data_IF_270947177936
#
_entry.id   IF_270947177936
#
_cell.length_a   1.000
_cell.length_b   1.000
_cell.length_c   1.000
_cell.angle_alpha   90.00
_cell.angle_beta   90.00
_cell.angle_gamma   90.00
#
_symmetry.space_group_name_H-M   'P 1'
#
loop_
_entity.id
_entity.type
_entity.pdbx_description
1 polymer ?
#
# COMPACT_ATOMS: atom_id res chain seq x y z
N UNK A 1 9.69 17.36 0.42
CA UNK A 1 8.60 17.26 1.20
C UNK A 1 9.29 16.17 2.20
N UNK A 2 9.30 16.60 3.28
CA UNK A 2 9.44 14.95 3.71
C UNK A 2 8.76 14.03 4.12
N UNK A 3 8.97 12.38 3.72
CA UNK A 3 7.85 11.78 3.86
C UNK A 3 7.81 10.73 4.91
N UNK A 4 6.36 10.80 5.57
CA UNK A 4 6.30 10.38 6.29
C UNK A 4 6.50 9.16 6.54
N UNK A 5 7.31 9.42 7.73
CA UNK A 5 8.22 8.23 8.36
C UNK A 5 7.36 7.12 9.57
N UNK A 6 7.25 5.89 8.41
CA UNK A 6 6.23 4.92 9.15
C UNK A 6 7.15 4.21 10.29
N UNK A 7 8.31 4.38 10.65
CA UNK A 7 8.74 3.74 11.84
C UNK A 7 8.41 3.33 13.30
N UNK A 8 7.34 4.25 12.78
CA UNK A 8 6.55 4.10 14.83
C UNK A 8 5.31 4.03 14.54
N UNK A 9 4.32 4.11 13.39
CA UNK A 9 2.74 4.22 13.71
C UNK A 9 2.43 3.81 12.58
N UNK A 10 0.92 3.73 12.97
CA UNK A 10 0.08 3.14 11.76
C UNK A 10 -0.71 4.42 10.68
N UNK A 11 -0.37 4.27 9.15
CA UNK A 11 -0.26 5.22 8.48
C UNK A 11 -2.01 4.86 7.75
N UNK A 12 -2.84 5.95 7.70
CA UNK A 12 -4.19 5.06 7.11
C UNK A 12 -4.59 6.89 6.32
N UNK A 13 -5.80 6.02 5.88
CA UNK A 13 -6.51 6.98 5.01
C UNK A 13 -7.41 6.89 3.84
N UNK A 14 -8.09 7.69 2.90
CA UNK A 14 -8.76 7.42 1.83
C UNK A 14 -7.63 7.52 0.76
N UNK A 15 -8.08 6.88 -0.59
CA UNK A 15 -8.02 6.98 -2.10
C UNK A 15 -8.43 8.14 -2.50
N UNK A 16 -7.66 9.21 -3.02
CA UNK A 16 -8.20 10.11 -3.61
C UNK A 16 -8.79 10.26 -4.46
N UNK A 17 -9.80 11.31 -5.15
CA UNK A 17 -10.44 11.11 -6.84
C UNK A 17 -9.49 10.12 -7.72
N UNK A 18 -8.50 10.13 -7.55
CA UNK A 18 -7.61 9.48 -8.91
C UNK A 18 -7.65 8.09 -8.31
N UNK A 19 -8.15 7.36 -7.50
CA UNK A 19 -7.90 6.18 -6.82
C UNK A 19 -6.74 5.51 -6.26
N UNK A 20 -5.49 6.75 -6.25
CA UNK A 20 -4.50 5.66 -6.54
C UNK A 20 -3.69 6.79 -4.91
N UNK A 21 -3.17 5.83 -4.35
CA UNK A 21 -1.73 6.50 -3.06
C UNK A 21 -1.21 5.70 -3.15
N UNK A 22 0.23 6.53 -3.19
CA UNK A 22 1.79 6.48 -3.08
C UNK A 22 2.19 6.59 -2.08
N UNK A 23 2.72 5.48 -1.13
CA UNK A 23 3.86 6.43 -0.03
C UNK A 23 4.93 5.73 -0.33
N UNK A 24 6.19 6.74 0.13
CA UNK A 24 7.35 6.69 0.40
C UNK A 24 7.91 5.59 2.14
N UNK A 25 8.54 4.94 1.85
CA UNK A 25 8.72 4.00 2.86
C UNK A 25 10.40 4.10 3.33
N UNK A 26 10.31 4.52 4.37
CA UNK A 26 11.78 5.26 5.08
C UNK A 26 12.89 3.83 4.99
N UNK A 27 14.29 4.25 5.01
CA UNK A 27 15.23 3.29 5.13
C UNK A 27 15.30 2.62 6.34
N UNK A 28 14.96 3.42 6.99
CA UNK A 28 14.55 3.12 8.76
C UNK A 28 13.70 2.20 9.35
N UNK A 29 12.19 2.27 8.08
CA UNK A 29 11.24 1.66 8.67
C UNK A 29 11.89 -0.08 8.39
N UNK A 30 11.40 -0.57 9.83
CA UNK A 30 11.93 -2.14 10.59
C UNK A 30 10.96 -2.57 9.32
N UNK A 31 11.80 -4.09 9.19
CA UNK A 31 11.75 -4.89 7.57
C UNK A 31 10.41 -5.72 7.99
N UNK A 32 9.32 -5.24 8.57
CA UNK A 32 8.10 -6.28 8.98
C UNK A 32 6.93 -5.00 9.10
N UNK A 33 6.06 -4.82 7.72
CA UNK A 33 4.91 -3.50 7.29
C UNK A 33 3.86 -4.53 6.88
N UNK A 34 2.91 -4.21 7.46
CA UNK A 34 1.36 -4.84 7.11
C UNK A 34 0.76 -3.54 5.78
N UNK A 35 1.02 -3.61 4.79
CA UNK A 35 -0.33 -3.21 3.79
C UNK A 35 -1.55 -3.52 3.86
N UNK A 36 -2.33 -2.86 4.17
CA UNK A 36 -4.24 -3.11 3.76
C UNK A 36 -5.03 -2.13 2.87
N UNK A 37 -5.64 -2.73 2.09
CA UNK A 37 -6.46 -1.72 1.07
C UNK A 37 -7.88 -2.79 1.12
N UNK A 38 -8.63 -1.62 1.53
CA UNK A 38 -10.04 -2.26 1.78
C UNK A 38 -10.53 -1.25 1.01
N UNK A 39 -11.72 -2.31 0.06
CA UNK A 39 -12.75 -1.89 -1.04
C UNK A 39 -13.83 -2.02 -1.00
N UNK A 40 -15.11 -1.08 -1.34
CA UNK A 40 -16.35 -1.38 -1.55
C UNK A 40 -16.72 -2.58 -2.57
N UNK A 41 -15.93 -2.37 -3.82
CA UNK A 41 -15.56 -3.49 -4.76
C UNK A 41 -14.49 -4.77 -4.29
N UNK A 42 -14.64 -5.92 -5.80
CA UNK A 42 -13.78 -6.34 -5.84
C UNK A 42 -12.96 -6.00 -7.22
N UNK A 43 -13.41 -5.12 -7.75
CA UNK A 43 -12.85 -5.15 -9.15
C UNK A 43 -11.23 -3.58 -8.74
N UNK A 44 -10.62 -4.07 -9.49
CA UNK A 44 -9.40 -2.35 -9.57
C UNK A 44 -8.89 -2.41 -8.06
N UNK A 45 -8.75 -2.99 -7.34
CA UNK A 45 -8.18 -2.81 -5.88
C UNK A 45 -6.44 -3.41 -6.62
N UNK A 46 -5.64 -2.66 -6.22
CA UNK A 46 -3.93 -3.39 -6.13
C UNK A 46 -3.21 -3.20 -5.35
N UNK A 47 -2.67 -3.50 -4.24
CA UNK A 47 -1.10 -3.40 -3.98
C UNK A 47 0.08 -3.18 -4.69
N UNK A 48 0.98 -2.53 -5.13
CA UNK A 48 1.74 -2.62 -5.36
C UNK A 48 3.44 -1.83 -4.85
N UNK A 49 4.35 -3.16 -5.03
CA UNK A 49 5.39 -2.77 -4.28
C UNK A 49 6.78 -2.04 -4.96
N UNK A 50 7.68 -1.29 -4.83
CA UNK A 50 8.95 -0.79 -5.39
C UNK A 50 10.17 -0.73 -4.60
N UNK A 51 11.02 -1.71 -5.10
CA UNK A 51 12.42 -1.77 -3.91
C UNK A 51 13.41 -0.84 -4.84
N UNK A 52 13.29 0.16 -5.87
CA UNK A 52 13.80 0.93 -6.49
C UNK A 52 13.77 1.80 -6.44
N UNK A 53 13.29 2.68 -5.76
CA UNK A 53 13.33 3.82 -5.35
C UNK A 53 11.95 4.99 -6.20
N UNK A 54 10.89 3.66 -6.00
CA UNK A 54 9.44 4.21 -7.17
C UNK A 54 9.83 4.15 -8.35
N UNK A 55 10.86 3.78 -9.83
CA UNK A 55 10.38 3.28 -10.72
C UNK A 55 9.67 2.54 -11.16
N UNK A 56 10.13 1.38 -11.04
CA UNK A 56 9.36 0.40 -11.30
C UNK A 56 8.33 -0.40 -10.20
N UNK A 57 7.15 -0.66 -10.24
CA UNK A 57 6.12 -1.19 -9.41
C UNK A 57 5.75 -2.60 -9.99
N UNK A 58 5.86 -3.25 -8.50
CA UNK A 58 5.52 -4.93 -9.02
C UNK A 58 4.19 -4.93 -8.46
N UNK A 59 3.23 -5.97 -9.11
CA UNK A 59 1.90 -6.28 -8.71
C UNK A 59 2.15 -7.37 -7.41
N UNK A 60 2.04 -7.52 -6.54
CA UNK A 60 1.39 -8.59 -5.56
C UNK A 60 0.16 -9.44 -6.11
N UNK A 61 0.65 -10.77 -6.12
CA UNK A 61 -0.56 -11.30 -6.58
C UNK A 61 -1.20 -12.28 -4.92
N UNK A 62 -2.89 -11.68 -5.23
CA UNK A 62 -3.66 -11.95 -4.32
C UNK A 62 -4.62 -13.08 -4.28
N UNK A 63 -5.10 -13.62 -3.59
CA UNK A 63 -6.72 -14.27 -3.41
C UNK A 63 -7.32 -13.64 -3.58
N UNK A 64 -7.91 -13.32 -4.71
CA UNK A 64 -8.77 -12.60 -4.80
C UNK A 64 -10.59 -12.64 -4.84
N UNK A 65 -10.70 -14.12 -4.13
CA UNK A 65 -12.04 -14.99 -3.97
C UNK A 65 -12.66 -13.90 -2.87
N UNK A 66 -13.73 -12.89 -3.26
CA UNK A 66 -14.86 -12.19 -3.10
C UNK A 66 -14.44 -11.42 -1.73
N UNK A 67 -13.36 -11.15 -1.22
CA UNK A 67 -13.02 -10.33 -0.16
C UNK A 67 -13.01 -9.08 -0.39
N UNK A 68 -13.23 -7.81 0.03
CA UNK A 68 -13.48 -6.72 -0.16
C UNK A 68 -12.32 -6.07 0.52
N UNK A 69 -11.31 -6.77 1.00
CA UNK A 69 -9.73 -6.25 1.61
C UNK A 69 -8.81 -6.96 1.26
N UNK A 70 -7.67 -6.23 0.69
CA UNK A 70 -6.19 -7.06 0.81
C UNK A 70 -5.24 -6.42 1.55
N UNK A 71 -4.51 -8.02 1.73
CA UNK A 71 -3.51 -7.62 2.69
C UNK A 71 -2.58 -8.51 2.50
N UNK A 72 -1.53 -7.10 2.95
CA UNK A 72 0.14 -8.26 2.27
C UNK A 72 0.77 -7.60 3.46
N UNK A 73 1.51 -8.71 3.61
CA UNK A 73 2.69 -8.97 4.92
C UNK A 73 4.41 -8.41 3.80
N UNK A 74 5.12 -7.69 4.49
CA UNK A 74 5.92 -7.09 3.39
C UNK A 74 7.33 -7.44 4.66
N UNK A 75 8.12 -8.47 4.57
CA UNK A 75 9.32 -8.80 5.48
C UNK A 75 10.22 -8.44 4.97
N UNK A 76 10.56 -7.83 3.48
CA UNK A 76 11.64 -7.32 2.56
C UNK A 76 11.95 -6.16 2.86
N UNK A 77 13.01 -5.10 2.96
CA UNK A 77 12.94 -3.77 2.23
C UNK A 77 12.47 -2.93 1.46
N UNK A 78 11.68 -2.37 1.20
CA UNK A 78 10.81 -1.38 0.10
C UNK A 78 11.46 -0.29 0.00
N UNK A 79 10.94 0.32 -0.54
CA UNK A 79 10.72 2.28 -1.00
C UNK A 79 9.71 3.25 -1.03
N UNK A 80 9.14 1.67 -1.74
CA UNK A 80 7.54 2.56 -2.04
C UNK A 80 6.34 1.27 -1.94
N UNK A 81 5.27 1.92 -1.95
CA UNK A 81 3.83 1.50 -1.49
C UNK A 81 2.89 1.95 -2.83
N UNK A 82 2.14 1.68 -3.38
CA UNK A 82 1.58 1.97 -4.16
C UNK A 82 -0.27 1.03 -4.38
N UNK A 83 -0.57 1.74 -3.33
CA UNK A 83 -2.43 1.87 -3.21
C UNK A 83 -3.23 2.08 -4.81
N UNK A 84 -4.25 1.25 -5.27
CA UNK A 84 -4.82 2.00 -6.53
C UNK A 84 -5.67 0.73 -6.13
N UNK A 85 -7.26 1.45 -6.27
CA UNK A 85 -8.97 0.96 -6.19
C UNK A 85 -9.60 2.25 -6.41
N UNK A 86 -10.98 1.95 -5.98
CA UNK A 86 -11.83 3.00 -5.95
C UNK A 86 -11.70 4.31 -5.37
N UNK A 87 -12.05 5.61 -5.72
CA UNK A 87 -12.03 6.41 -4.99
C UNK A 87 -12.66 6.84 -3.78
N UNK A 88 -12.22 7.32 -2.29
CA UNK A 88 -12.79 6.72 -1.14
C UNK A 88 -12.59 5.39 -0.80
N UNK A 89 -11.75 4.41 -1.29
CA UNK A 89 -11.55 2.91 -0.79
C UNK A 89 -10.44 3.35 0.82
N UNK A 90 -9.96 2.76 1.35
CA UNK A 90 -9.81 2.83 3.06
C UNK A 90 -8.42 2.03 2.98
N UNK A 91 -7.37 2.71 3.01
CA UNK A 91 -5.54 2.29 2.90
C UNK A 91 -5.20 2.20 4.41
N UNK A 92 -4.63 1.38 4.99
CA UNK A 92 -3.44 1.62 6.10
C UNK A 92 -1.98 0.67 5.69
N UNK A 93 -1.08 1.27 6.08
CA UNK A 93 0.13 0.49 6.82
C UNK A 93 0.58 0.54 8.17
N UNK A 94 0.56 -0.22 8.69
CA UNK A 94 1.76 -0.65 10.28
C UNK A 94 2.84 -1.57 10.17
#
# INVERSE_FOLDING_TARGET
MPSPDIANGVLKGTLDSTGVKLLSVSPSSRVNLTAVLKSSTTATRKIELSADGGDEFFPVDYDVSTNTMLVLAIGTPISHIRFSGAAGDTWSVR
#
